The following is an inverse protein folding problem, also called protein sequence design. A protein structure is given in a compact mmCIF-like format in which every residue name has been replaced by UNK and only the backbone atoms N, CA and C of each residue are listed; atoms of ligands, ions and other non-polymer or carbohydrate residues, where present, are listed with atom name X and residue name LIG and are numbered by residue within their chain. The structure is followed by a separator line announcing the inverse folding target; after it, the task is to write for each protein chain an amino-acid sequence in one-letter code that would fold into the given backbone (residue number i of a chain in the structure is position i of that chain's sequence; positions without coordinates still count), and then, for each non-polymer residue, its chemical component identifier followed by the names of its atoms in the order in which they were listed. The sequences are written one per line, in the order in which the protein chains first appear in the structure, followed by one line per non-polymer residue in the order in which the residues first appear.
data_IF_466930007792
#
_entry.id   IF_466930007792
#
_cell.length_a   1.000
_cell.length_b   1.000
_cell.length_c   1.000
_cell.angle_alpha   90.00
_cell.angle_beta   90.00
_cell.angle_gamma   90.00
#
_symmetry.space_group_name_H-M   'P 1'
#
loop_
_entity.id
_entity.type
_entity.pdbx_description
1 polymer ?
#
# COMPACT_ATOMS: atom_id res chain seq x y z
N UNK A 1 31.15 -32.88 72.27
CA UNK A 1 30.49 -32.72 70.91
C UNK A 1 30.16 -31.05 70.81
N UNK A 2 30.80 -29.92 70.65
CA UNK A 2 31.79 -29.19 69.79
C UNK A 2 31.27 -28.90 68.23
N UNK A 3 31.21 -27.87 67.94
CA UNK A 3 31.70 -26.46 67.59
C UNK A 3 32.10 -26.20 66.26
N UNK A 4 31.32 -24.86 65.94
CA UNK A 4 31.94 -23.95 64.89
C UNK A 4 33.13 -24.45 63.84
N UNK A 5 32.76 -24.27 62.77
CA UNK A 5 33.72 -23.46 61.91
C UNK A 5 32.92 -22.43 60.67
N UNK A 6 33.69 -21.13 60.87
CA UNK A 6 34.72 -20.62 60.16
C UNK A 6 35.08 -20.98 58.75
N UNK A 7 35.53 -20.29 57.44
CA UNK A 7 35.85 -18.98 57.67
C UNK A 7 36.20 -18.40 56.62
N UNK A 8 36.95 -17.28 56.77
CA UNK A 8 37.15 -16.18 55.27
C UNK A 8 38.71 -16.96 54.30
N UNK A 9 38.28 -16.44 53.09
CA UNK A 9 39.99 -16.02 52.64
C UNK A 9 39.88 -14.82 51.47
N UNK A 10 40.52 -13.79 51.80
CA UNK A 10 40.70 -13.02 50.64
C UNK A 10 42.64 -13.47 50.77
N UNK A 11 42.91 -12.32 49.59
CA UNK A 11 44.01 -12.19 49.62
C UNK A 11 44.68 -12.61 48.11
N UNK A 12 45.53 -11.96 47.22
CA UNK A 12 46.01 -10.76 47.34
C UNK A 12 46.81 -10.34 45.55
N UNK A 13 46.86 -8.94 44.71
CA UNK A 13 48.51 -8.27 44.78
C UNK A 13 48.01 -7.31 43.69
N UNK A 14 47.94 -6.08 44.40
CA UNK A 14 49.44 -4.77 44.42
C UNK A 14 50.27 -4.71 43.55
N UNK A 15 49.79 -3.36 43.00
CA UNK A 15 50.74 -2.17 42.61
C UNK A 15 51.76 -2.51 41.52
N UNK A 16 52.16 -1.60 40.27
CA UNK A 16 52.38 0.12 40.07
C UNK A 16 52.36 0.63 38.73
N UNK A 17 51.81 1.70 38.78
CA UNK A 17 52.10 3.05 38.38
C UNK A 17 53.20 3.20 37.46
N UNK A 18 52.75 3.85 36.45
CA UNK A 18 53.48 5.34 35.94
C UNK A 18 52.65 5.65 34.15
N UNK A 19 51.90 6.78 34.65
CA UNK A 19 51.88 8.02 33.55
C UNK A 19 52.24 8.08 32.25
N UNK A 20 51.19 8.40 31.22
CA UNK A 20 51.36 9.67 30.06
C UNK A 20 50.34 10.33 29.61
N UNK A 21 50.33 11.47 29.28
CA UNK A 21 49.61 12.36 28.86
C UNK A 21 49.35 12.12 27.18
N UNK A 22 48.21 12.26 26.45
CA UNK A 22 47.86 13.05 25.38
C UNK A 22 48.14 12.18 23.73
N UNK A 23 46.64 12.14 23.13
CA UNK A 23 46.12 12.93 22.27
C UNK A 23 45.31 12.33 22.03
N UNK A 24 43.91 12.99 21.95
CA UNK A 24 42.44 12.11 21.49
C UNK A 24 42.34 12.77 20.04
N UNK A 25 42.42 11.30 18.93
CA UNK A 25 42.09 11.40 17.18
C UNK A 25 41.02 10.81 17.21
N UNK A 26 40.21 11.17 16.43
CA UNK A 26 38.84 10.77 16.07
C UNK A 26 39.56 9.83 15.18
N UNK A 27 39.04 8.22 14.98
CA UNK A 27 39.02 7.31 13.33
C UNK A 27 37.80 7.13 13.43
N UNK A 28 36.20 7.41 12.63
CA UNK A 28 35.42 6.86 12.58
C UNK A 28 35.70 5.35 11.73
N UNK A 29 35.65 4.56 11.91
CA UNK A 29 36.12 3.55 11.26
C UNK A 29 34.68 2.36 10.52
N UNK A 30 33.90 3.15 9.82
CA UNK A 30 33.11 2.48 8.77
C UNK A 30 33.61 1.59 7.74
N UNK A 31 33.51 0.28 8.01
CA UNK A 31 34.23 -0.60 6.85
C UNK A 31 33.05 -1.57 6.81
N UNK A 32 32.27 -1.10 5.48
CA UNK A 32 31.34 -1.76 4.75
C UNK A 32 32.12 -1.78 3.07
N UNK A 33 32.79 -2.96 2.74
CA UNK A 33 33.32 -3.28 1.86
C UNK A 33 32.32 -3.18 0.80
N UNK A 34 31.89 -2.20 0.12
CA UNK A 34 31.14 -2.53 -1.61
C UNK A 34 31.84 -3.71 -2.52
N UNK A 35 30.54 -4.37 -3.03
CA UNK A 35 30.97 -5.07 -4.15
C UNK A 35 30.39 -4.60 -5.62
N UNK A 36 31.13 -4.02 -6.64
CA UNK A 36 30.96 -3.40 -7.65
C UNK A 36 29.45 -3.75 -8.71
N UNK A 37 28.99 -2.53 -8.99
CA UNK A 37 27.84 -2.67 -9.62
C UNK A 37 27.86 -1.90 -11.45
N UNK A 38 27.62 -3.44 -12.65
CA UNK A 38 27.90 -2.91 -13.58
C UNK A 38 26.82 -2.37 -14.43
N UNK A 39 26.99 -1.19 -14.69
CA UNK A 39 25.80 -0.55 -15.43
C UNK A 39 25.82 -0.41 -16.68
N UNK A 40 24.30 -0.76 -16.98
CA UNK A 40 24.03 -1.17 -18.42
C UNK A 40 22.83 0.37 -18.74
N UNK A 41 23.54 1.49 -19.33
CA UNK A 41 22.72 2.76 -20.08
C UNK A 41 21.67 1.87 -20.97
N UNK A 42 20.48 2.07 -20.62
CA UNK A 42 19.54 1.44 -21.72
C UNK A 42 18.56 2.87 -22.24
N UNK A 43 18.52 3.51 -23.02
CA UNK A 43 18.20 4.75 -23.94
C UNK A 43 16.79 3.72 -24.52
N UNK A 44 16.10 4.05 -24.04
CA UNK A 44 14.67 3.73 -24.90
C UNK A 44 13.16 4.26 -23.72
N UNK A 45 12.55 5.32 -24.63
CA UNK A 45 11.43 6.27 -23.93
C UNK A 45 10.35 5.51 -24.01
N UNK A 46 9.96 4.38 -24.05
CA UNK A 46 8.61 3.71 -24.38
C UNK A 46 8.27 2.25 -23.45
N UNK A 47 8.92 2.68 -22.76
CA UNK A 47 8.74 0.68 -21.97
C UNK A 47 9.20 0.52 -20.29
N UNK A 48 8.93 1.31 -19.52
CA UNK A 48 8.49 1.50 -18.21
C UNK A 48 7.48 1.71 -17.81
N UNK A 49 6.52 0.48 -18.39
CA UNK A 49 5.64 0.01 -17.52
C UNK A 49 6.27 -0.67 -16.34
N UNK A 50 5.21 -0.08 -14.66
CA UNK A 50 5.82 -0.75 -13.69
C UNK A 50 5.28 -1.90 -13.49
N UNK A 51 6.34 -3.09 -13.32
CA UNK A 51 6.23 -4.29 -13.51
C UNK A 51 6.06 -5.61 -12.74
N UNK A 52 5.38 -4.44 -11.85
CA UNK A 52 5.10 -4.48 -10.31
C UNK A 52 3.46 -4.57 -10.32
N UNK A 53 3.07 -3.75 -11.38
CA UNK A 53 0.97 -3.55 -11.31
C UNK A 53 0.68 -3.49 -12.64
N UNK A 54 -0.87 -4.70 -12.84
CA UNK A 54 -1.53 -4.90 -13.63
C UNK A 54 -2.56 -4.52 -13.93
N UNK A 55 -3.11 -3.44 -14.58
CA UNK A 55 -4.54 -3.26 -14.78
C UNK A 55 -5.33 -4.23 -15.85
N UNK A 56 -6.54 -4.50 -15.60
CA UNK A 56 -7.53 -5.45 -16.42
C UNK A 56 -8.81 -3.85 -16.53
N UNK A 57 -8.47 -3.47 -17.57
CA UNK A 57 -9.57 -2.54 -18.15
C UNK A 57 -9.81 -2.37 -19.58
N UNK A 58 -10.82 -2.22 -20.10
CA UNK A 58 -11.44 -2.06 -21.32
C UNK A 58 -12.07 -3.40 -21.83
N UNK A 59 -12.80 -3.52 -23.03
CA UNK A 59 -13.12 -4.51 -24.08
C UNK A 59 -12.10 -5.94 -24.29
N UNK A 60 -11.51 -5.19 -24.89
CA UNK A 60 -9.95 -6.25 -25.03
C UNK A 60 -9.53 -6.89 -24.03
N UNK A 61 -9.46 -6.46 -23.06
CA UNK A 61 -8.77 -6.87 -21.81
C UNK A 61 -9.88 -7.99 -21.17
N UNK A 62 -10.63 -7.47 -20.73
CA UNK A 62 -11.94 -7.94 -20.48
C UNK A 62 -12.36 -9.71 -21.48
N UNK A 63 -12.24 -9.18 -22.40
CA UNK A 63 -12.42 -10.58 -23.96
C UNK A 63 -11.78 -11.72 -23.41
N UNK A 64 -10.29 -11.55 -23.30
CA UNK A 64 -9.16 -12.45 -22.69
C UNK A 64 -9.67 -13.58 -21.78
N UNK A 65 -10.57 -12.89 -20.89
CA UNK A 65 -11.08 -14.03 -19.71
C UNK A 65 -12.26 -14.72 -20.07
N UNK A 66 -13.03 -15.75 -19.25
CA UNK A 66 -13.88 -16.30 -19.06
C UNK A 66 -14.76 -15.59 -18.68
N UNK A 67 -16.33 -15.53 -19.31
CA UNK A 67 -17.32 -14.66 -19.37
C UNK A 67 -18.15 -15.84 -18.78
N UNK A 68 -18.72 -16.22 -17.64
CA UNK A 68 -20.20 -16.69 -17.02
C UNK A 68 -21.26 -15.77 -16.40
N UNK A 69 -22.61 -15.89 -17.34
CA UNK A 69 -23.52 -14.75 -16.25
C UNK A 69 -23.02 -13.53 -16.43
N UNK A 70 -22.45 -12.51 -17.35
CA UNK A 70 -21.45 -11.59 -17.21
C UNK A 70 -21.62 -10.97 -18.68
N UNK A 71 -21.79 -9.88 -19.25
CA UNK A 71 -21.52 -9.00 -20.62
C UNK A 71 -20.50 -8.47 -19.91
N UNK A 72 -20.11 -7.70 -21.08
CA UNK A 72 -19.22 -6.32 -21.54
C UNK A 72 -20.04 -4.81 -21.89
N UNK A 73 -20.69 -4.27 -20.72
CA UNK A 73 -21.52 -2.93 -21.78
C UNK A 73 -20.87 -2.08 -21.44
N UNK A 74 -21.55 -0.76 -21.92
CA UNK A 74 -20.67 0.23 -21.94
C UNK A 74 -21.43 1.38 -21.15
N UNK A 75 -20.77 1.81 -20.20
CA UNK A 75 -21.12 2.49 -19.06
C UNK A 75 -20.47 4.26 -19.32
N UNK A 76 -21.85 5.33 -19.74
CA UNK A 76 -20.45 6.58 -19.58
C UNK A 76 -19.32 6.89 -19.98
N UNK A 77 -19.39 6.03 -21.38
CA UNK A 77 -18.31 5.79 -22.12
C UNK A 77 -16.92 5.17 -21.88
N UNK A 78 -16.65 3.93 -21.08
CA UNK A 78 -16.49 3.10 -20.54
C UNK A 78 -16.84 1.91 -20.92
N UNK A 79 -16.11 0.87 -20.48
CA UNK A 79 -16.18 -1.12 -21.03
C UNK A 79 -16.25 -1.08 -19.30
N UNK A 80 -17.17 -2.01 -19.11
CA UNK A 80 -17.52 -2.17 -17.88
C UNK A 80 -17.67 -3.68 -18.04
N UNK A 81 -17.82 -4.27 -16.87
CA UNK A 81 -18.34 -5.97 -16.53
C UNK A 81 -19.82 -5.88 -16.03
N UNK A 82 -20.75 -6.31 -16.47
CA UNK A 82 -22.11 -6.47 -15.72
C UNK A 82 -22.40 -7.61 -15.95
N UNK A 83 -23.55 -7.93 -14.66
CA UNK A 83 -24.49 -9.01 -14.72
C UNK A 83 -25.15 -9.28 -16.63
N UNK A 84 -25.14 -10.91 -16.73
CA UNK A 84 -25.78 -10.72 -18.45
C UNK A 84 -27.14 -10.06 -18.18
N UNK A 85 -27.85 -9.60 -19.11
CA UNK A 85 -29.19 -8.80 -19.17
C UNK A 85 -29.64 -9.82 -20.18
N UNK A 86 -30.47 -10.65 -19.77
CA UNK A 86 -31.91 -11.61 -20.44
C UNK A 86 -33.44 -10.70 -20.44
N UNK A 87 -33.65 -10.07 -22.30
CA UNK A 87 -34.65 -9.33 -21.86
C UNK A 87 -34.80 -8.26 -20.84
N UNK A 88 -35.52 -7.91 -19.85
CA UNK A 88 -35.13 -6.89 -19.04
C UNK A 88 -35.09 -6.74 -17.75
N UNK A 89 -34.19 -8.33 -17.64
CA UNK A 89 -34.18 -8.56 -16.26
C UNK A 89 -31.96 -9.14 -16.11
N UNK A 90 -31.49 -8.70 -15.08
CA UNK A 90 -30.28 -8.99 -15.00
C UNK A 90 -30.07 -10.21 -14.32
N UNK A 91 -29.40 -11.53 -14.84
CA UNK A 91 -29.22 -12.12 -14.03
C UNK A 91 -28.23 -12.42 -12.56
N UNK A 92 -28.96 -13.14 -11.72
CA UNK A 92 -28.64 -13.05 -10.33
C UNK A 92 -27.06 -12.68 -10.06
N UNK A 93 -26.55 -13.91 -10.18
CA UNK A 93 -25.43 -14.03 -10.02
C UNK A 93 -24.38 -14.34 -11.20
N UNK A 94 -23.25 -13.40 -11.00
CA UNK A 94 -22.14 -13.71 -12.56
C UNK A 94 -20.37 -14.10 -12.27
N UNK A 95 -20.04 -14.59 -13.04
CA UNK A 95 -18.62 -14.86 -12.80
C UNK A 95 -17.55 -14.64 -14.04
N UNK A 96 -16.68 -13.44 -13.54
CA UNK A 96 -15.52 -13.35 -14.64
C UNK A 96 -14.10 -14.05 -13.93
N UNK A 97 -13.52 -14.61 -15.28
CA UNK A 97 -12.34 -15.12 -14.47
C UNK A 97 -11.07 -14.84 -15.89
N UNK A 98 -10.03 -13.80 -15.07
CA UNK A 98 -8.86 -13.28 -16.32
C UNK A 98 -8.27 -14.47 -16.77
N UNK A 99 -7.54 -14.04 -17.79
CA UNK A 99 -6.34 -15.24 -18.67
C UNK A 99 -5.71 -15.21 -17.37
N UNK A 100 -4.88 -16.08 -17.28
CA UNK A 100 -3.89 -16.34 -16.42
C UNK A 100 -2.95 -15.57 -16.64
N UNK A 101 -2.07 -14.88 -15.88
CA UNK A 101 -0.61 -13.40 -16.30
C UNK A 101 0.55 -13.81 -15.91
N UNK A 102 1.22 -14.32 -16.49
CA UNK A 102 2.50 -14.37 -16.08
C UNK A 102 3.29 -13.01 -15.26
N UNK A 103 3.58 -13.02 -14.57
CA UNK A 103 4.38 -11.93 -13.32
C UNK A 103 5.91 -12.01 -13.22
N UNK A 104 6.61 -10.98 -12.63
CA UNK A 104 7.87 -10.76 -11.44
C UNK A 104 7.32 -11.84 -10.56
N UNK A 105 8.61 -12.16 -10.03
CA UNK A 105 8.38 -13.26 -8.69
C UNK A 105 7.96 -12.33 -7.65
N UNK A 106 6.74 -12.68 -6.89
CA UNK A 106 6.23 -12.33 -6.41
C UNK A 106 5.82 -12.99 -4.29
N UNK A 107 5.73 -12.30 -3.22
CA UNK A 107 5.37 -13.05 -2.12
C UNK A 107 3.98 -12.68 -1.65
N UNK A 108 3.58 -11.10 -2.12
CA UNK A 108 2.89 -10.64 -2.11
C UNK A 108 1.85 -10.11 -2.87
N UNK A 109 0.74 -9.88 -2.67
CA UNK A 109 -0.31 -9.65 -4.29
C UNK A 109 -1.35 -8.44 -3.02
N UNK A 110 -1.99 -7.40 -3.56
CA UNK A 110 -2.70 -6.69 -3.30
C UNK A 110 -3.69 -6.69 -4.50
N UNK A 111 -5.07 -6.97 -4.50
CA UNK A 111 -6.31 -6.36 -5.45
C UNK A 111 -7.11 -5.22 -5.13
N UNK A 112 -7.00 -3.92 -5.99
CA UNK A 112 -7.74 -2.69 -6.33
C UNK A 112 -8.88 -3.03 -7.30
N UNK A 113 -10.15 -2.38 -7.09
CA UNK A 113 -11.10 -1.96 -8.46
C UNK A 113 -11.73 -0.50 -7.88
N UNK A 114 -12.52 -1.03 -9.31
CA UNK A 114 -13.47 0.36 -9.10
C UNK A 114 -14.76 0.22 -10.03
N UNK A 115 -16.05 0.00 -9.42
CA UNK A 115 -17.17 -0.61 -8.98
C UNK A 115 -17.98 0.08 -8.79
N UNK A 116 -19.43 0.72 -9.83
CA UNK A 116 -20.31 0.98 -8.96
C UNK A 116 -21.46 -0.12 -8.46
N UNK A 117 -21.83 0.47 -7.31
CA UNK A 117 -22.83 -1.13 -6.60
C UNK A 117 -23.88 -0.39 -6.26
N UNK A 118 -25.31 -0.61 -7.03
CA UNK A 118 -26.16 0.08 -6.40
C UNK A 118 -27.00 -0.67 -5.27
N UNK A 119 -27.97 -0.33 -4.82
CA UNK A 119 -28.66 -1.29 -4.08
C UNK A 119 -28.95 -2.65 -4.08
N UNK A 120 -28.91 -3.38 -3.26
CA UNK A 120 -29.36 -4.56 -2.94
C UNK A 120 -28.34 -5.94 -4.73
N UNK A 121 -27.02 -4.73 -4.87
CA UNK A 121 -25.66 -5.26 -5.32
C UNK A 121 -24.63 -5.49 -4.62
N UNK A 122 -23.35 -6.43 -4.63
CA UNK A 122 -22.09 -6.28 -4.48
C UNK A 122 -21.54 -6.95 -5.29
N UNK A 123 -20.06 -6.67 -5.02
CA UNK A 123 -19.01 -7.72 -5.62
C UNK A 123 -18.12 -8.54 -4.98
N UNK A 124 -17.46 -9.61 -4.80
CA UNK A 124 -16.53 -10.47 -4.27
C UNK A 124 -14.90 -10.82 -5.67
N UNK A 125 -14.17 -10.08 -5.55
CA UNK A 125 -12.71 -10.45 -5.86
C UNK A 125 -12.25 -11.32 -4.94
N UNK A 126 -11.48 -12.05 -6.09
CA UNK A 126 -10.75 -13.35 -5.46
C UNK A 126 -9.49 -13.16 -6.41
N UNK A 127 -8.16 -13.77 -5.90
CA UNK A 127 -7.06 -14.47 -7.11
C UNK A 127 -6.79 -15.52 -6.24
N UNK A 128 -5.92 -15.96 -7.11
CA UNK A 128 -5.07 -17.43 -7.17
C UNK A 128 -3.89 -17.50 -7.92
N UNK A 129 -2.51 -17.58 -7.01
CA UNK A 129 -1.30 -17.40 -7.45
C UNK A 129 -0.21 -19.08 -8.03
N UNK A 130 0.08 -19.28 -9.23
CA UNK A 130 1.06 -20.08 -9.28
C UNK A 130 2.60 -20.10 -8.69
N UNK A 131 2.66 -21.04 -7.75
CA UNK A 131 3.45 -21.19 -6.59
C UNK A 131 4.28 -22.01 -7.12
N UNK A 132 5.60 -21.63 -6.82
CA UNK A 132 7.21 -22.45 -6.78
C UNK A 132 8.27 -22.17 -6.15
N UNK A 133 8.80 -23.20 -5.75
CA UNK A 133 9.86 -22.89 -4.96
C UNK A 133 11.02 -22.34 -5.48
N UNK A 134 11.55 -21.34 -4.91
CA UNK A 134 12.86 -20.31 -5.55
C UNK A 134 13.33 -20.95 -6.65
N UNK A 135 14.09 -21.93 -6.55
CA UNK A 135 14.97 -22.72 -7.09
C UNK A 135 14.60 -23.63 -8.46
N UNK A 136 12.81 -24.27 -8.09
CA UNK A 136 12.38 -25.12 -9.28
C UNK A 136 11.31 -24.28 -9.96
N UNK A 137 11.14 -25.26 -11.14
CA UNK A 137 10.18 -24.44 -12.54
C UNK A 137 9.27 -25.06 -12.25
N UNK A 138 8.70 -26.35 -11.65
CA UNK A 138 7.15 -26.86 -11.25
C UNK A 138 6.99 -26.40 -9.89
N UNK A 139 5.66 -25.90 -9.94
CA UNK A 139 4.54 -25.56 -8.86
C UNK A 139 3.25 -26.26 -8.36
N UNK A 140 2.19 -25.36 -7.85
CA UNK A 140 1.04 -25.69 -7.65
C UNK A 140 0.32 -24.18 -7.59
N UNK A 141 -0.68 -24.09 -8.48
CA UNK A 141 -1.47 -22.99 -8.30
C UNK A 141 -2.38 -22.95 -6.60
N UNK A 142 -1.89 -21.63 -5.99
CA UNK A 142 -3.26 -22.27 -4.69
C UNK A 142 -4.56 -22.11 -5.01
N UNK A 143 -5.71 -22.24 -4.01
CA UNK A 143 -6.87 -22.20 -4.21
C UNK A 143 -7.23 -20.35 -4.71
N UNK A 144 -8.57 -19.98 -4.93
CA UNK A 144 -8.93 -18.83 -5.25
C UNK A 144 -9.47 -18.22 -3.64
N UNK A 145 -8.36 -17.39 -3.57
CA UNK A 145 -8.04 -16.60 -1.53
C UNK A 145 -9.20 -14.90 -2.20
N UNK A 146 -9.89 -14.74 -1.68
CA UNK A 146 -10.97 -13.98 -1.45
C UNK A 146 -10.68 -12.59 -0.52
N UNK A 147 -10.73 -11.56 -1.34
CA UNK A 147 -10.77 -10.55 -0.72
C UNK A 147 -11.93 -9.87 0.23
N UNK A 148 -13.30 -10.73 0.19
CA UNK A 148 -14.72 -10.53 1.14
C UNK A 148 -14.99 -9.81 -0.14
N UNK A 149 -16.24 -9.44 0.39
CA UNK A 149 -17.58 -8.69 -0.37
C UNK A 149 -17.28 -7.18 -0.13
N UNK A 150 -17.80 -6.38 -1.43
CA UNK A 150 -18.02 -4.97 -1.21
C UNK A 150 -19.30 -4.56 -1.98
N UNK A 151 -19.75 -3.24 -1.61
CA UNK A 151 -20.66 -2.75 -1.89
C UNK A 151 -20.85 -1.32 -1.46
N UNK A 152 -21.62 -0.36 -1.63
CA UNK A 152 -21.39 0.64 -0.90
C UNK A 152 -22.85 1.09 -0.46
N UNK A 153 -23.68 -0.22 -0.52
CA UNK A 153 -24.46 -0.19 0.22
C UNK A 153 -25.14 -1.33 0.98
N UNK A 154 -24.23 -2.18 1.22
CA UNK A 154 -23.50 -3.27 2.10
C UNK A 154 -22.34 -2.96 3.33
N UNK A 155 -22.77 -3.52 4.16
CA UNK A 155 -21.86 -4.30 5.55
C UNK A 155 -20.32 -4.79 4.58
N UNK A 156 -19.83 -4.40 3.96
CA UNK A 156 -18.49 -4.60 3.08
C UNK A 156 -17.58 -5.36 4.03
N UNK A 157 -17.24 -6.13 3.61
CA UNK A 157 -16.38 -7.11 4.51
C UNK A 157 -15.19 -8.30 4.06
N UNK A 158 -14.44 -7.81 4.49
CA UNK A 158 -12.88 -8.86 4.10
C UNK A 158 -13.07 -10.05 4.08
N UNK A 159 -12.55 -10.89 3.37
CA UNK A 159 -12.63 -12.35 4.26
C UNK A 159 -11.38 -13.34 4.85
N UNK A 160 -11.62 -13.81 5.58
CA UNK A 160 -10.14 -14.48 6.39
C UNK A 160 -9.65 -15.57 5.56
N UNK A 161 -9.70 -15.65 4.19
CA UNK A 161 -9.31 -16.81 3.12
C UNK A 161 -7.90 -17.23 3.19
N UNK A 162 -7.94 -18.43 3.06
CA UNK A 162 -6.58 -19.13 3.47
C UNK A 162 -6.66 -20.53 2.78
N UNK A 163 -5.45 -20.94 2.16
CA UNK A 163 -5.14 -22.10 1.92
C UNK A 163 -3.89 -23.20 2.18
N UNK A 164 -3.70 -23.99 2.20
CA UNK A 164 -2.08 -24.65 2.49
C UNK A 164 -0.44 -24.12 2.44
N UNK A 165 -0.76 -23.48 0.86
CA UNK A 165 0.26 -22.26 0.83
C UNK A 165 0.09 -20.62 0.89
N UNK A 166 -0.93 -20.64 0.75
CA UNK A 166 -1.60 -18.76 0.86
C UNK A 166 -2.28 -18.32 1.95
N UNK A 167 -1.95 -17.13 2.19
CA UNK A 167 -3.83 -16.28 2.95
C UNK A 167 -4.00 -15.35 2.34
N UNK A 168 -5.01 -14.58 2.39
CA UNK A 168 -5.08 -13.07 2.23
C UNK A 168 -5.53 -12.40 3.92
N UNK A 169 -4.08 -11.92 4.15
CA UNK A 169 -4.54 -11.07 5.64
C UNK A 169 -5.36 -9.62 5.20
N UNK A 170 -6.61 -9.47 5.86
CA UNK A 170 -7.43 -8.38 5.50
C UNK A 170 -7.51 -7.83 3.95
N UNK A 171 -6.41 -7.75 3.33
CA UNK A 171 -6.43 -6.74 2.17
C UNK A 171 -5.43 -7.47 1.39
N UNK A 172 -4.29 -8.19 1.77
CA UNK A 172 -2.91 -8.56 1.43
C UNK A 172 -3.08 -10.05 0.91
N UNK A 173 -2.83 -10.56 0.09
CA UNK A 173 -2.15 -12.09 -0.33
C UNK A 173 -0.67 -12.43 0.16
N UNK A 174 -0.69 -13.42 1.29
CA UNK A 174 0.67 -13.84 1.11
C UNK A 174 0.42 -14.94 1.26
N UNK A 175 1.68 -15.58 0.95
CA UNK A 175 2.79 -16.66 0.73
C UNK A 175 2.76 -17.05 2.28
N UNK A 176 2.59 -18.19 2.65
CA UNK A 176 3.13 -18.98 3.73
C UNK A 176 4.33 -18.97 4.51
N UNK A 177 5.38 -19.42 3.12
CA UNK A 177 6.66 -19.64 2.98
C UNK A 177 7.47 -18.70 2.01
N UNK A 178 7.57 -17.73 2.55
CA UNK A 178 7.82 -16.67 1.63
C UNK A 178 9.31 -16.83 0.96
N UNK A 179 9.95 -17.14 1.97
CA UNK A 179 11.81 -17.54 2.15
C UNK A 179 11.82 -18.70 0.94
N UNK A 180 11.46 -19.97 0.88
CA UNK A 180 11.42 -20.90 0.16
C UNK A 180 10.77 -20.83 -1.26
N UNK A 181 9.43 -20.05 -0.97
CA UNK A 181 8.71 -19.91 -2.35
C UNK A 181 8.26 -18.38 -2.80
N UNK A 182 8.26 -18.43 -4.21
CA UNK A 182 7.59 -17.62 -4.80
C UNK A 182 6.75 -17.46 -6.30
N UNK A 183 5.47 -16.99 -6.24
CA UNK A 183 4.48 -17.00 -7.28
C UNK A 183 5.11 -16.09 -8.55
N UNK A 184 4.69 -16.60 -9.74
CA UNK A 184 4.98 -16.52 -10.89
C UNK A 184 4.05 -15.98 -11.51
N UNK A 185 2.61 -16.37 -11.79
CA UNK A 185 1.93 -16.13 -12.17
C UNK A 185 0.43 -15.59 -11.31
N UNK A 186 -0.56 -15.19 -11.20
CA UNK A 186 -1.79 -15.20 -10.98
C UNK A 186 -2.70 -15.03 -12.02
N UNK A 187 -4.21 -15.91 -11.56
CA UNK A 187 -5.14 -15.57 -11.86
C UNK A 187 -6.50 -14.46 -10.88
N UNK A 188 -6.82 -13.74 -11.94
CA UNK A 188 -8.26 -12.72 -10.63
C UNK A 188 -9.65 -13.50 -10.93
N UNK A 189 -10.76 -13.69 -10.47
CA UNK A 189 -12.00 -13.81 -10.29
C UNK A 189 -12.39 -12.73 -9.91
N UNK A 190 -14.37 -12.32 -10.56
CA UNK A 190 -14.36 -11.65 -10.08
C UNK A 190 -16.34 -11.92 -9.87
N UNK A 191 -16.97 -12.27 -8.89
CA UNK A 191 -18.30 -12.01 -9.05
C UNK A 191 -19.17 -10.96 -8.77
N UNK A 192 -20.05 -10.79 -9.24
CA UNK A 192 -20.92 -9.85 -9.55
C UNK A 192 -22.51 -10.36 -8.64
N UNK A 193 -23.15 -9.71 -8.17
CA UNK A 193 -24.23 -10.18 -7.23
C UNK A 193 -24.93 -8.80 -7.57
N UNK A 194 -26.95 -9.32 -7.61
CA UNK A 194 -27.25 -8.80 -7.50
C UNK A 194 -29.02 -9.35 -7.07
N UNK A 195 -29.56 -9.12 -6.22
CA UNK A 195 -30.68 -9.44 -5.28
C UNK A 195 -32.09 -8.82 -5.96
N UNK A 196 -31.35 -7.73 -6.99
CA UNK A 196 -32.62 -7.21 -7.74
C UNK A 196 -32.38 -7.14 -9.28
N UNK A 197 -33.67 -8.07 -9.85
CA UNK A 197 -33.25 -8.01 -11.29
C UNK A 197 -33.10 -6.71 -12.13
N UNK A 198 -33.73 -5.78 -11.72
CA UNK A 198 -33.68 -4.53 -12.65
C UNK A 198 -31.77 -3.59 -12.44
N UNK A 199 -31.33 -4.36 -11.18
CA UNK A 199 -30.31 -3.74 -10.88
C UNK A 199 -29.15 -4.29 -11.25
N UNK A 200 -27.76 -3.93 -11.70
CA UNK A 200 -26.48 -4.53 -11.74
C UNK A 200 -25.47 -4.38 -11.18
N UNK A 201 -24.73 -4.58 -10.43
CA UNK A 201 -22.97 -3.67 -10.06
C UNK A 201 -22.48 -3.90 -11.34
N UNK A 202 -21.33 -2.81 -11.77
CA UNK A 202 -20.49 -2.28 -12.73
C UNK A 202 -18.84 -2.69 -12.22
N UNK A 203 -17.79 -3.19 -13.31
CA UNK A 203 -16.86 -3.14 -12.99
C UNK A 203 -15.87 -2.47 -13.94
N UNK A 204 -15.46 -1.23 -13.78
CA UNK A 204 -14.65 -0.37 -14.87
C UNK A 204 -13.17 -0.89 -15.16
N UNK A 205 -12.63 -1.26 -13.71
CA UNK A 205 -11.16 -1.93 -13.41
C UNK A 205 -11.07 -2.54 -12.02
N UNK A 206 -10.10 -3.79 -12.90
CA UNK A 206 -9.47 -4.72 -11.68
C UNK A 206 -7.48 -4.22 -11.92
N UNK A 207 -7.16 -3.99 -10.43
CA UNK A 207 -5.83 -3.73 -10.65
C UNK A 207 -5.33 -4.58 -9.56
N UNK A 208 -4.51 -5.02 -9.99
CA UNK A 208 -3.19 -5.68 -8.84
C UNK A 208 -1.32 -5.25 -8.82
N UNK A 209 -1.12 -5.52 -7.58
CA UNK A 209 0.06 -4.97 -7.11
C UNK A 209 0.79 -6.25 -6.71
N UNK A 210 2.11 -5.98 -7.29
CA UNK A 210 2.56 -7.39 -6.21
C UNK A 210 4.06 -7.40 -6.09
N UNK A 211 4.76 -7.79 -4.99
CA UNK A 211 5.97 -7.84 -4.82
C UNK A 211 6.55 -8.95 -3.90
N UNK A 212 7.98 -8.98 -4.50
CA UNK A 212 8.68 -10.36 -3.51
C UNK A 212 9.18 -9.52 -2.17
N UNK A 213 8.87 -9.72 -1.11
CA UNK A 213 9.43 -9.01 -0.11
C UNK A 213 10.88 -9.78 0.79
N UNK A 214 11.00 -10.67 0.03
CA UNK A 214 12.55 -11.58 0.70
C UNK A 214 13.46 -11.06 -0.62
N UNK A 215 13.16 -10.74 -1.48
CA UNK A 215 13.86 -10.90 -2.74
C UNK A 215 13.95 -9.23 -3.12
N UNK A 216 13.09 -8.19 -2.75
CA UNK A 216 12.84 -7.06 -2.69
C UNK A 216 13.95 -6.20 -1.87
N UNK A 217 15.23 -5.41 -2.42
CA UNK A 217 15.94 -5.04 -1.68
C UNK A 217 15.53 -3.64 -1.75
N UNK A 218 16.05 -2.95 -0.17
CA UNK A 218 15.77 -2.06 0.05
C UNK A 218 16.36 -0.64 -1.33
N UNK A 219 15.77 -0.50 -2.80
CA UNK A 219 15.97 0.45 -3.65
C UNK A 219 16.19 1.89 -3.11
N UNK A 220 17.44 1.55 -2.36
CA UNK A 220 18.29 3.27 -2.33
C UNK A 220 18.60 3.64 -4.01
N UNK A 221 18.16 3.68 -4.59
CA UNK A 221 18.80 4.42 -5.83
C UNK A 221 19.66 5.31 -4.93
N UNK A 222 21.38 4.81 -5.52
CA UNK A 222 21.96 5.94 -4.71
C UNK A 222 22.22 7.47 -5.75
N UNK A 223 21.48 7.37 -6.74
CA UNK A 223 21.08 8.32 -8.21
C UNK A 223 19.66 8.54 -7.48
N UNK A 224 19.22 9.17 -6.70
CA UNK A 224 18.24 10.42 -6.84
C UNK A 224 18.84 11.62 -7.56
N UNK A 225 19.02 11.21 -8.81
CA UNK A 225 20.17 12.70 -9.48
C UNK A 225 18.61 12.88 -10.79
N UNK A 226 17.66 12.97 -10.17
CA UNK A 226 16.47 13.36 -11.32
C UNK A 226 15.07 13.83 -10.09
N UNK A 227 15.11 14.15 -9.07
CA UNK A 227 14.30 15.27 -8.68
C UNK A 227 13.75 16.62 -9.62
N UNK A 228 12.19 15.85 -10.25
CA UNK A 228 11.98 16.56 -11.32
C UNK A 228 11.17 17.92 -11.00
N UNK A 229 10.35 17.75 -10.07
CA UNK A 229 9.19 18.82 -9.55
C UNK A 229 9.25 19.07 -8.15
N UNK A 230 10.01 20.52 -8.25
CA UNK A 230 9.32 21.10 -7.37
C UNK A 230 8.33 21.89 -7.20
N UNK A 231 6.55 21.13 -7.06
CA UNK A 231 5.38 21.44 -7.02
C UNK A 231 4.99 21.22 -5.10
N UNK A 232 3.89 21.56 -5.31
CA UNK A 232 3.35 21.50 -3.98
C UNK A 232 1.48 21.46 -4.03
N UNK A 233 0.60 20.69 -4.44
CA UNK A 233 -0.43 20.56 -4.52
C UNK A 233 -1.29 21.04 -3.05
N UNK A 234 -2.15 21.56 -3.63
CA UNK A 234 -3.04 22.47 -2.16
C UNK A 234 -4.21 21.36 -2.33
N UNK A 235 -4.66 21.25 -1.24
CA UNK A 235 -4.75 19.94 -0.68
C UNK A 235 -6.00 20.22 0.79
N UNK A 236 -7.28 20.39 1.46
CA UNK A 236 -7.50 20.71 2.30
C UNK A 236 -6.76 19.91 3.35
N UNK A 237 -6.56 20.07 4.63
CA UNK A 237 -5.53 20.15 5.94
C UNK A 237 -7.12 19.33 7.04
N UNK A 238 -6.82 18.03 7.32
CA UNK A 238 -7.93 17.62 7.92
C UNK A 238 -6.95 16.78 9.18
N UNK A 239 -6.99 16.97 10.59
CA UNK A 239 -6.73 16.07 11.53
C UNK A 239 -7.82 15.38 11.63
N UNK A 240 -7.20 13.75 11.87
CA UNK A 240 -7.93 12.74 12.36
C UNK A 240 -8.75 13.04 13.54
N UNK A 241 -7.85 13.73 14.82
CA UNK A 241 -8.15 13.85 16.05
C UNK A 241 -8.90 15.28 16.23
N UNK A 242 -9.27 15.85 15.73
CA UNK A 242 -10.82 16.66 15.05
C UNK A 242 -11.49 16.23 14.62
N UNK A 243 -12.05 15.12 14.75
CA UNK A 243 -12.91 14.47 14.26
C UNK A 243 -13.68 13.41 15.31
N UNK A 244 -14.70 12.66 14.98
CA UNK A 244 -15.47 11.71 16.38
C UNK A 244 -14.30 11.26 17.03
N UNK A 245 -14.73 11.51 18.20
CA UNK A 245 -13.58 10.48 19.28
C UNK A 245 -13.32 9.02 18.95
N UNK A 246 -14.76 8.48 18.90
CA UNK A 246 -14.90 7.29 18.86
C UNK A 246 -14.15 6.12 17.84
N UNK A 247 -13.79 6.99 16.85
CA UNK A 247 -12.91 6.75 15.98
C UNK A 247 -11.72 7.51 15.41
N UNK A 248 -11.42 8.40 16.13
CA UNK A 248 -10.33 9.13 15.82
C UNK A 248 -9.08 9.08 15.39
N UNK A 249 -8.58 7.88 16.80
CA UNK A 249 -7.75 7.15 15.97
C UNK A 249 -6.90 5.88 15.55
N UNK A 250 -8.12 5.52 14.33
CA UNK A 250 -8.34 4.78 13.81
C UNK A 250 -8.72 5.00 12.16
N UNK A 251 -8.27 6.33 11.53
CA UNK A 251 -9.37 7.06 10.66
C UNK A 251 -7.72 6.89 9.89
N UNK A 252 -7.12 7.30 9.72
CA UNK A 252 -5.59 7.84 9.40
C UNK A 252 -5.72 7.83 7.92
N UNK A 253 -6.67 6.65 7.63
CA UNK A 253 -6.26 6.14 5.78
C UNK A 253 -7.72 6.67 5.34
N UNK A 254 -8.83 6.59 5.37
CA UNK A 254 -10.17 7.61 5.08
C UNK A 254 -9.90 9.26 5.83
N UNK A 255 -9.12 9.91 6.57
CA UNK A 255 -8.77 10.90 6.56
C UNK A 255 -8.10 11.12 5.13
N UNK A 256 -7.15 10.46 5.35
CA UNK A 256 -5.74 11.12 4.05
C UNK A 256 -7.00 10.84 2.60
N UNK A 257 -7.81 10.01 2.46
CA UNK A 257 -8.43 9.78 1.63
C UNK A 257 -9.69 10.93 1.03
N UNK A 258 -10.03 11.52 2.53
CA UNK A 258 -10.99 12.78 2.34
C UNK A 258 -9.83 13.97 1.86
N UNK A 259 -9.33 13.81 1.87
CA UNK A 259 -8.18 15.41 1.79
C UNK A 259 -8.25 15.11 0.32
N UNK A 260 -7.55 14.16 -0.58
CA UNK A 260 -7.57 13.84 -1.57
C UNK A 260 -8.50 14.08 -2.53
N UNK A 261 -9.68 13.63 -2.18
CA UNK A 261 -10.93 13.44 -2.79
C UNK A 261 -11.59 15.52 -2.99
N UNK A 262 -11.18 15.57 -1.86
CA UNK A 262 -11.95 17.18 -1.36
C UNK A 262 -10.99 17.94 -2.34
N UNK A 263 -9.71 18.02 -2.18
CA UNK A 263 -8.62 18.00 -3.42
C UNK A 263 -8.73 18.69 -4.40
N UNK A 264 -9.71 17.04 -4.70
CA UNK A 264 -9.96 17.16 -6.20
C UNK A 264 -11.09 17.23 -6.45
N UNK A 265 -12.05 18.26 -5.53
CA UNK A 265 -13.75 19.04 -6.49
C UNK A 265 -14.62 17.99 -5.54
N UNK A 266 -14.58 17.11 -4.54
CA UNK A 266 -15.63 16.43 -3.77
C UNK A 266 -15.67 17.75 -2.24
N UNK A 267 -16.79 17.16 -2.00
CA UNK A 267 -17.00 17.45 -0.67
C UNK A 267 -17.35 17.14 0.23
N UNK A 268 -16.76 15.56 0.79
CA UNK A 268 -17.47 14.97 1.46
C UNK A 268 -16.42 15.39 3.44
N UNK A 269 -17.53 14.92 4.30
CA UNK A 269 -17.00 14.61 5.85
C UNK A 269 -16.19 13.53 5.62
N UNK A 270 -15.67 13.80 6.87
CA UNK A 270 -14.55 12.16 7.11
C UNK A 270 -14.87 11.29 7.51
N UNK A 271 -16.28 11.59 8.38
CA UNK A 271 -17.27 10.29 9.19
C UNK A 271 -17.81 9.42 8.21
N UNK A 272 -18.49 10.24 6.94
CA UNK A 272 -19.25 9.63 5.55
C UNK A 272 -17.93 8.64 5.53
N UNK A 273 -16.89 9.26 4.52
CA UNK A 273 -15.63 8.77 4.16
C UNK A 273 -15.07 7.38 4.94
N UNK A 274 -15.10 7.35 6.26
CA UNK A 274 -14.74 6.48 7.06
C UNK A 274 -16.03 5.36 7.13
N UNK A 275 -17.06 5.48 7.43
CA UNK A 275 -17.60 4.39 7.56
C UNK A 275 -18.21 3.77 5.91
N UNK A 276 -17.87 4.63 5.11
CA UNK A 276 -18.11 3.45 3.59
C UNK A 276 -17.02 3.00 3.60
N UNK A 277 -15.94 2.94 4.32
CA UNK A 277 -14.43 2.66 3.94
C UNK A 277 -14.36 1.29 5.49
N UNK A 278 -15.18 1.20 6.01
CA UNK A 278 -15.29 0.31 7.41
C UNK A 278 -15.23 -0.98 7.22
N UNK A 279 -14.14 -2.10 7.48
CA UNK A 279 -14.66 -3.27 6.54
C UNK A 279 -15.17 -3.88 8.49
N UNK A 280 -16.38 -4.49 8.27
CA UNK A 280 -16.69 -5.32 9.21
C UNK A 280 -16.36 -6.63 9.83
N UNK A 281 -15.90 -7.29 9.24
CA UNK A 281 -14.76 -8.73 9.62
C UNK A 281 -14.00 -8.16 10.16
N UNK A 282 -12.62 -7.39 9.53
CA UNK A 282 -11.90 -6.58 10.09
C UNK A 282 -11.93 -5.60 11.50
N UNK A 283 -13.01 -5.23 11.52
CA UNK A 283 -13.51 -4.15 12.57
C UNK A 283 -12.82 -2.93 12.36
N UNK A 284 -12.60 -2.69 11.49
CA UNK A 284 -11.65 -1.09 11.43
C UNK A 284 -11.47 -0.56 9.96
N UNK A 285 -10.82 0.47 10.09
CA UNK A 285 -10.67 1.34 8.46
C UNK A 285 -9.61 1.39 8.19
N UNK A 286 -8.56 0.47 8.50
CA UNK A 286 -7.38 0.73 7.76
C UNK A 286 -6.98 -0.53 6.56
N UNK A 287 -8.27 -0.94 5.76
CA UNK A 287 -8.56 -1.85 4.47
C UNK A 287 -8.09 -0.81 3.62
N UNK A 288 -6.54 -1.41 2.59
CA UNK A 288 -6.41 -0.19 2.15
C UNK A 288 -7.71 -0.37 0.37
N UNK A 289 -7.67 -1.46 0.41
CA UNK A 289 -8.59 -1.50 -0.72
C UNK A 289 -9.64 -1.29 -0.70
N UNK A 290 -10.43 -1.55 0.30
CA UNK A 290 -11.87 -0.62 0.76
C UNK A 290 -11.92 0.86 0.95
N UNK A 291 -10.37 1.46 0.89
CA UNK A 291 -10.55 2.73 1.00
C UNK A 291 -10.29 3.77 -0.65
N UNK A 292 -9.63 2.57 -1.33
CA UNK A 292 -9.22 2.43 -3.17
C UNK A 292 -10.43 2.66 -3.43
N UNK A 293 -11.24 1.30 -3.46
CA UNK A 293 -12.79 0.99 -3.69
C UNK A 293 -13.93 1.97 -3.98
N UNK A 294 -13.76 2.47 -2.51
CA UNK A 294 -14.50 4.04 -2.45
C UNK A 294 -14.39 5.05 -3.48
N UNK A 295 -13.04 5.58 -3.40
CA UNK A 295 -12.59 6.78 -4.53
C UNK A 295 -12.69 5.50 -5.43
N UNK A 296 -13.05 4.55 -6.30
CA UNK A 296 -13.47 3.94 -7.28
C UNK A 296 -14.99 4.01 -7.52
N UNK A 297 -15.99 3.79 -6.56
CA UNK A 297 -17.45 4.01 -6.51
C UNK A 297 -17.72 5.53 -7.20
N UNK A 298 -17.08 6.49 -6.41
CA UNK A 298 -17.09 8.01 -6.31
C UNK A 298 -16.94 8.20 -7.92
N UNK A 299 -16.46 6.82 -9.22
CA UNK A 299 -16.02 7.08 -10.57
C UNK A 299 -14.41 7.74 -10.33
N UNK A 300 -13.71 7.73 -9.64
CA UNK A 300 -12.13 8.03 -9.71
C UNK A 300 -11.63 6.59 -9.84
N UNK A 301 -10.65 7.12 -11.17
CA UNK A 301 -9.54 5.98 -11.14
C UNK A 301 -8.79 5.94 -10.30
N UNK A 302 -8.75 4.72 -9.45
CA UNK A 302 -8.26 4.51 -8.51
C UNK A 302 -7.59 3.20 -8.30
N UNK A 303 -6.18 3.13 -7.54
CA UNK A 303 -5.70 1.75 -7.47
C UNK A 303 -4.62 1.52 -6.08
N UNK A 304 -3.89 0.56 -5.67
CA UNK A 304 -2.95 0.43 -4.67
C UNK A 304 -1.84 0.25 -5.86
N UNK A 305 -0.67 0.79 -5.24
CA UNK A 305 0.78 0.46 -6.02
C UNK A 305 1.78 -0.24 -4.78
N UNK A 306 2.26 -0.86 -4.95
CA UNK A 306 3.82 -0.98 -4.85
C UNK A 306 4.32 -0.09 -5.40
N UNK A 307 5.08 1.19 -5.43
CA UNK A 307 5.65 1.84 -6.35
C UNK A 307 6.67 2.32 -6.01
N UNK A 308 7.43 3.46 -6.51
CA UNK A 308 8.60 3.71 -6.57
C UNK A 308 8.73 4.90 -6.48
N UNK A 309 9.74 6.00 -6.16
CA UNK A 309 9.76 7.67 -5.85
C UNK A 309 9.53 7.87 -7.15
N UNK A 310 9.91 7.87 -8.36
CA UNK A 310 9.52 8.09 -9.99
C UNK A 310 7.79 8.37 -10.03
N UNK A 311 7.45 6.96 -9.27
CA UNK A 311 6.26 6.39 -9.69
C UNK A 311 5.14 7.87 -8.97
N UNK A 312 5.66 7.73 -7.36
CA UNK A 312 5.09 9.17 -6.68
C UNK A 312 5.25 10.43 -7.33
N UNK A 313 6.63 10.79 -8.08
CA UNK A 313 6.85 11.79 -8.65
C UNK A 313 6.05 12.31 -9.40
N UNK A 314 5.45 11.08 -10.49
CA UNK A 314 4.66 11.58 -12.08
C UNK A 314 3.52 12.15 -11.26
N UNK A 315 2.45 11.29 -10.44
CA UNK A 315 1.65 11.48 -10.61
C UNK A 315 1.34 13.06 -9.73
N UNK A 316 2.44 13.54 -8.72
CA UNK A 316 3.11 14.92 -8.09
C UNK A 316 2.70 15.76 -9.29
N UNK A 317 3.37 15.25 -10.68
CA UNK A 317 4.02 16.52 -11.71
C UNK A 317 2.28 16.34 -12.59
N UNK A 318 1.30 15.72 -12.19
CA UNK A 318 -0.09 15.34 -12.83
C UNK A 318 -0.91 16.39 -12.01
N UNK A 319 -0.22 16.14 -11.20
CA UNK A 319 -1.21 17.33 -9.95
C UNK A 319 -1.80 16.27 -8.96
N UNK A 320 -1.86 14.78 -9.20
CA UNK A 320 -2.75 14.65 -7.95
C UNK A 320 -1.76 14.08 -6.87
N UNK A 321 -2.10 14.41 -5.71
CA UNK A 321 -1.66 13.90 -4.20
C UNK A 321 -1.56 12.50 -4.18
N UNK A 322 -0.76 11.94 -3.50
CA UNK A 322 -0.76 10.48 -3.61
C UNK A 322 -0.51 10.16 -1.93
N UNK A 323 -1.82 8.93 -1.96
CA UNK A 323 -1.81 8.54 -0.28
C UNK A 323 -0.22 7.51 -0.20
N UNK A 324 0.34 7.71 0.97
CA UNK A 324 1.21 6.47 1.00
C UNK A 324 0.99 5.70 2.51
N UNK A 325 1.69 4.97 2.68
CA UNK A 325 1.45 4.36 3.90
C UNK A 325 3.38 4.04 4.35
N UNK A 326 3.17 4.47 5.62
CA UNK A 326 4.73 4.94 6.22
C UNK A 326 4.44 4.25 8.02
N UNK A 327 6.22 3.97 8.28
CA UNK A 327 6.29 3.43 9.67
C UNK A 327 7.05 4.34 10.02
N UNK A 328 7.05 5.09 10.93
CA UNK A 328 8.00 6.19 11.32
C UNK A 328 8.28 6.52 12.85
N UNK A 329 9.14 6.69 13.98
CA UNK A 329 9.03 7.51 15.04
C UNK A 329 9.88 9.05 14.99
N UNK A 330 8.95 9.54 15.81
CA UNK A 330 9.51 11.16 16.42
C UNK A 330 10.47 11.24 17.59
N UNK A 331 10.78 9.59 18.03
CA UNK A 331 11.26 9.74 18.84
C UNK A 331 12.85 9.05 18.42
N UNK A 332 13.99 10.21 18.77
CA UNK A 332 15.59 9.47 17.66
C UNK A 332 16.36 8.27 18.49
N UNK A 333 15.40 7.88 19.85
CA UNK A 333 15.75 7.01 20.63
C UNK A 333 15.50 5.56 20.22
N UNK A 334 14.08 5.32 19.73
CA UNK A 334 13.79 4.13 19.08
C UNK A 334 14.16 3.99 18.10
N UNK A 335 14.76 2.57 17.81
CA UNK A 335 15.19 2.00 16.65
C UNK A 335 14.25 1.18 15.82
N UNK A 336 13.41 0.83 16.70
CA UNK A 336 11.99 -0.17 15.59
C UNK A 336 11.87 0.44 14.20
N UNK A 337 11.72 1.67 14.41
CA UNK A 337 11.47 2.48 12.86
C UNK A 337 12.05 3.84 12.64
N UNK A 338 12.20 3.76 11.05
CA UNK A 338 13.24 4.90 10.80
C UNK A 338 12.69 6.68 11.87
N UNK A 339 13.67 7.08 12.04
CA UNK A 339 13.28 8.35 12.37
C UNK A 339 12.86 9.60 11.54
N UNK A 340 11.94 9.98 11.94
CA UNK A 340 11.64 11.59 10.87
C UNK A 340 11.39 12.75 11.61
N UNK A 341 11.94 13.87 11.54
CA UNK A 341 12.11 15.20 12.14
C UNK A 341 10.94 15.45 11.75
N UNK A 342 10.23 16.01 13.24
CA UNK A 342 8.50 16.82 13.42
C UNK A 342 7.89 15.65 12.60
N UNK A 343 7.81 14.65 12.63
CA UNK A 343 6.27 13.46 12.98
C UNK A 343 5.76 13.84 14.00
N UNK A 344 4.50 13.69 13.85
CA UNK A 344 3.80 14.18 15.39
C UNK A 344 3.39 12.78 15.73
N UNK A 345 3.89 11.29 15.63
CA UNK A 345 4.06 10.36 16.24
C UNK A 345 4.91 9.50 16.28
N UNK A 346 4.76 8.67 16.97
CA UNK A 346 5.50 6.71 16.75
C UNK A 346 4.59 6.46 16.11
N UNK A 347 4.70 5.04 15.12
CA UNK A 347 3.89 4.51 14.43
C UNK A 347 4.10 3.05 13.79
N UNK A 348 3.90 2.46 14.07
CA UNK A 348 3.81 1.12 13.40
C UNK A 348 3.31 0.93 12.06
N UNK A 349 2.58 1.77 11.43
CA UNK A 349 1.47 1.94 10.26
C UNK A 349 0.48 2.89 10.24
N UNK A 350 0.96 4.08 9.33
CA UNK A 350 0.13 5.23 9.18
C UNK A 350 0.39 5.54 7.63
N UNK A 351 -0.88 6.26 7.55
CA UNK A 351 -1.13 6.70 5.92
C UNK A 351 -1.17 8.19 5.71
N UNK A 352 -0.41 9.25 5.68
CA UNK A 352 -0.36 10.10 4.97
C UNK A 352 -0.33 10.65 3.56
N UNK A 353 -0.85 11.98 3.19
CA UNK A 353 -0.73 12.52 1.91
C UNK A 353 0.66 13.38 1.40
N UNK A 354 1.19 12.51 0.42
CA UNK A 354 2.26 13.36 -0.54
C UNK A 354 1.79 14.20 -1.24
N UNK A 355 1.88 15.82 -0.77
CA UNK A 355 1.37 16.47 -1.87
C UNK A 355 2.24 17.61 -2.63
N UNK A 356 3.78 17.28 -2.06
CA UNK A 356 4.83 17.67 -3.04
C UNK A 356 5.88 17.80 -2.76
N UNK A 357 6.89 17.87 -3.57
CA UNK A 357 8.47 17.86 -3.35
C UNK A 357 8.94 19.36 -3.37
N UNK A 358 9.71 19.98 -2.22
CA UNK A 358 10.73 20.91 -2.44
C UNK A 358 11.89 21.20 -2.14
N UNK A 359 12.38 22.27 -1.94
CA UNK A 359 13.90 22.51 -1.81
C UNK A 359 13.81 23.35 -1.13
N UNK A 360 15.27 23.13 0.06
CA UNK A 360 15.19 25.11 0.65
C UNK A 360 16.73 25.32 -0.02
N UNK A 361 17.07 26.51 0.43
CA UNK A 361 18.43 27.20 0.10
C UNK A 361 19.27 26.55 -0.23
N UNK A 362 19.71 25.73 0.93
CA UNK A 362 20.77 25.53 1.30
C UNK A 362 20.87 23.75 0.35
N UNK A 363 19.47 23.07 -0.60
CA UNK A 363 19.40 22.23 -1.62
C UNK A 363 18.95 21.09 -1.14
N UNK A 364 18.37 21.29 0.44
CA UNK A 364 17.82 19.95 1.18
C UNK A 364 16.55 19.84 0.44
N UNK A 365 16.07 18.72 0.25
CA UNK A 365 15.12 18.25 -0.44
C UNK A 365 14.05 17.66 0.43
N UNK A 366 12.85 18.40 0.90
CA UNK A 366 11.55 17.78 1.58
C UNK A 366 9.93 17.01 0.99
N UNK A 367 10.12 16.34 1.28
CA UNK A 367 8.73 15.86 0.74
C UNK A 367 7.67 16.62 1.86
N UNK A 368 6.33 17.26 0.92
CA UNK A 368 5.53 17.96 1.99
C UNK A 368 4.17 17.09 1.98
N UNK A 369 4.15 16.86 2.94
CA UNK A 369 2.98 15.98 3.11
C UNK A 369 2.02 16.29 3.86
N UNK A 370 0.73 16.02 4.16
CA UNK A 370 -0.59 16.24 5.12
C UNK A 370 -0.49 14.97 5.94
N UNK A 371 -0.20 14.95 7.38
CA UNK A 371 -0.21 14.35 8.34
C UNK A 371 -1.70 14.15 8.75
N UNK A 372 -2.27 13.30 8.86
CA UNK A 372 -3.37 12.96 9.43
C UNK A 372 -3.40 13.23 10.89
N UNK A 373 -2.28 12.75 11.33
CA UNK A 373 -2.29 12.65 12.89
C UNK A 373 -1.69 14.24 13.45
N UNK A 374 -1.86 15.13 12.66
CA UNK A 374 -1.17 16.59 13.45
C UNK A 374 -2.33 16.85 14.38
N UNK A 375 -2.10 17.31 15.42
CA UNK A 375 -3.03 17.44 16.74
C UNK A 375 -4.57 18.44 16.57
N UNK A 376 -4.59 19.19 15.36
CA UNK A 376 -5.46 20.11 14.62
C UNK A 376 -4.92 20.08 13.29
N UNK A 377 -6.14 20.90 12.34
CA UNK A 377 -5.87 21.26 10.78
C UNK A 377 -4.73 21.55 10.50
N UNK A 378 -4.54 22.58 11.50
CA UNK A 378 -3.31 23.75 11.25
C UNK A 378 -1.79 23.22 11.32
N UNK A 379 -1.93 22.31 12.38
CA UNK A 379 -0.75 21.19 12.05
C UNK A 379 -0.36 20.07 11.37
N UNK A 380 -1.10 19.37 10.28
CA UNK A 380 -1.46 18.43 9.08
C UNK A 380 -0.42 18.49 8.43
N UNK A 381 -0.64 20.24 7.45
CA UNK A 381 0.80 20.17 6.77
C UNK A 381 2.06 20.11 7.53
N UNK A 382 2.75 19.53 6.67
CA UNK A 382 4.31 19.19 7.27
C UNK A 382 5.39 18.87 5.81
N UNK A 383 6.24 18.91 6.33
CA UNK A 383 7.87 18.58 5.15
C UNK A 383 8.65 17.65 5.89
N UNK A 384 8.96 16.75 5.70
CA UNK A 384 10.06 15.55 6.00
C UNK A 384 11.02 15.75 4.95
N UNK A 385 12.19 14.85 5.55
CA UNK A 385 13.42 15.26 4.65
C UNK A 385 13.34 13.89 3.90
N UNK A 386 13.92 13.93 2.45
CA UNK A 386 13.43 12.71 1.72
C UNK A 386 14.00 11.65 2.17
N UNK A 387 15.21 11.84 2.39
CA UNK A 387 15.53 10.51 2.56
C UNK A 387 14.77 9.58 4.52
N UNK A 388 14.46 10.61 4.94
CA UNK A 388 13.84 10.19 6.18
C UNK A 388 12.04 9.37 5.73
N UNK A 389 12.14 10.20 4.73
CA UNK A 389 10.40 9.34 4.09
C UNK A 389 10.86 8.68 3.45
N UNK A 390 12.04 8.24 2.62
CA UNK A 390 11.79 7.48 1.79
C UNK A 390 12.30 6.02 2.51
N UNK A 391 12.94 6.04 3.61
CA UNK A 391 13.05 4.87 5.10
C UNK A 391 12.15 4.81 5.74
N UNK A 392 11.15 5.67 5.58
CA UNK A 392 9.92 5.23 6.24
C UNK A 392 9.21 4.81 5.81
N UNK A 393 8.80 5.09 4.27
CA UNK A 393 7.60 4.75 3.19
C UNK A 393 7.97 3.16 2.89
N UNK A 394 9.71 2.95 3.00
CA UNK A 394 9.94 1.63 2.28
C UNK A 394 9.54 0.12 3.28
N UNK A 395 9.51 0.83 4.95
CA UNK A 395 8.64 -0.13 5.51
C UNK A 395 7.87 -0.91 5.44
N UNK A 396 6.59 0.09 4.27
CA UNK A 396 5.34 -0.21 4.23
C UNK A 396 5.77 -0.90 2.51
N UNK A 397 7.12 -1.50 2.25
CA UNK A 397 6.79 -1.72 0.87
C UNK A 397 6.54 -0.60 -0.11
N UNK A 398 6.76 0.31 0.25
CA UNK A 398 6.68 1.57 -0.35
C UNK A 398 4.87 1.76 -0.97
N UNK A 399 4.06 0.97 -0.79
CA UNK A 399 2.69 1.01 -0.71
C UNK A 399 2.21 2.66 -1.13
N UNK A 400 1.63 2.42 -1.84
CA UNK A 400 0.91 4.13 -2.30
C UNK A 400 -0.69 4.02 -2.75
N UNK A 401 -1.01 4.78 -2.67
CA UNK A 401 -2.78 4.68 -3.25
C UNK A 401 -3.06 5.85 -4.55
N UNK A 402 -3.41 5.46 -5.69
CA UNK A 402 -3.32 6.40 -6.73
C UNK A 402 -4.64 6.97 -6.74
N UNK A 403 -5.12 8.05 -7.23
CA UNK A 403 -6.49 8.83 -7.63
C UNK A 403 -6.11 9.60 -8.37
N UNK A 404 -6.90 9.23 -9.78
CA UNK A 404 -6.63 9.80 -10.81
C UNK A 404 -8.10 10.25 -11.14
N UNK A 405 -8.29 11.37 -12.32
CA UNK A 405 -9.72 12.27 -12.53
C UNK A 405 -10.89 11.12 -12.59
N UNK A 406 -11.61 11.30 -12.31
CA UNK A 406 -12.84 10.72 -13.23
C UNK A 406 -12.84 10.07 -14.29
N UNK A 407 -12.66 8.95 -14.55
CA UNK A 407 -13.09 8.16 -16.10
C UNK A 407 -14.20 8.54 -16.69
#
# INVERSE_FOLDING_TARGET
MRKKWSIFYGALCIIVIIVSFKYFMFVKNSNFKGEEFVSTKSKNNDELKSKRLIKLKGEDTFNKGELQDIEISKEEGEDVLTLLKEGDTYSELGTYISEEIDTEDFTNLILSWNSKTPENTYIEVLARAYVVERNKAIGKWSEYLSWGIWGSTINSSSANSKCEIAKVDTDVFVLNDKSNNVAKKLQIKVKLYSADSNNTPTISQITATFIDTVGAKEVFSKEVDEIYCENTIETPCFSQYEREESIASRICSPTSLTMVLNGMGENLMVEDVAWNCYDYMYKGFGNWTFNVAFAGSLGYESYIEYGSLEALQREILKGYPVIVSVKYTNDENNKDYPYIENSPVTTSGHLIVVCGITSDSNGQTYVVVNDPAGKNNESVRRKYKLEEFLLAWSKSNNAMYVINKKV
#
